data_IF_844585963127
#
_entry.id   IF_844585963127
#
_cell.length_a   1.000
_cell.length_b   1.000
_cell.length_c   1.000
_cell.angle_alpha   90.00
_cell.angle_beta   90.00
_cell.angle_gamma   90.00
#
_symmetry.space_group_name_H-M   'P 1'
#
loop_
_entity.id
_entity.type
_entity.pdbx_description
1 polymer ?
#
# COMPACT_ATOMS: atom_id res chain seq x y z
N UNK A 1 3.76 22.27 2.05
CA UNK A 1 4.17 21.07 2.90
C UNK A 1 4.74 20.36 3.15
N UNK A 2 5.14 19.71 3.93
CA UNK A 2 6.78 19.21 3.82
C UNK A 2 6.54 17.66 4.38
N UNK A 3 7.16 16.92 2.93
CA UNK A 3 6.76 14.70 3.06
C UNK A 3 7.72 14.72 2.95
N UNK A 4 8.38 13.88 3.85
CA UNK A 4 9.44 13.44 3.71
C UNK A 4 9.48 11.42 2.78
N UNK A 5 10.28 11.23 1.73
CA UNK A 5 10.11 10.32 1.21
C UNK A 5 10.80 9.20 2.41
N UNK A 6 10.11 8.14 2.83
CA UNK A 6 10.66 6.94 3.68
C UNK A 6 11.07 5.52 2.83
N UNK A 7 10.25 5.23 1.78
CA UNK A 7 10.50 4.34 0.73
C UNK A 7 9.99 4.08 -0.09
N UNK A 8 10.55 4.03 -1.68
CA UNK A 8 10.62 3.78 -2.80
C UNK A 8 11.06 2.77 -3.29
N UNK A 9 10.69 1.81 -3.32
CA UNK A 9 11.15 0.07 -4.29
C UNK A 9 10.24 -0.28 -5.04
N UNK A 10 10.57 -1.06 -5.67
CA UNK A 10 10.25 -2.06 -6.74
C UNK A 10 11.12 -3.45 -6.63
N UNK A 11 9.89 -3.97 -7.06
CA UNK A 11 10.42 -5.73 -6.55
C UNK A 11 9.86 -6.71 -8.09
N UNK A 12 11.01 -6.54 -8.91
CA UNK A 12 9.84 -7.76 -9.54
C UNK A 12 10.09 -9.33 -9.45
N UNK A 13 8.89 -9.92 -9.06
CA UNK A 13 8.44 -10.82 -8.38
C UNK A 13 8.23 -12.35 -9.37
N UNK A 14 8.28 -11.88 -10.66
CA UNK A 14 7.83 -12.93 -11.52
C UNK A 14 8.02 -12.20 -12.84
N UNK A 15 7.70 -13.14 -14.36
CA UNK A 15 7.89 -12.44 -15.28
C UNK A 15 7.28 -11.54 -15.76
N UNK A 16 5.66 -11.16 -15.35
CA UNK A 16 4.66 -10.48 -15.52
C UNK A 16 4.14 -9.55 -14.36
N UNK A 17 5.08 -9.87 -13.23
CA UNK A 17 4.39 -9.55 -11.76
C UNK A 17 5.67 -8.56 -10.90
N UNK A 18 5.46 -7.63 -10.75
CA UNK A 18 5.99 -6.62 -9.64
C UNK A 18 4.88 -5.91 -8.54
N UNK A 19 6.12 -5.38 -7.58
CA UNK A 19 5.53 -5.31 -5.99
C UNK A 19 5.97 -3.45 -6.41
N UNK A 20 5.47 -2.91 -6.34
CA UNK A 20 5.64 -1.30 -5.77
C UNK A 20 5.29 -0.72 -4.24
N UNK A 21 5.97 -0.17 -3.59
CA UNK A 21 5.85 0.07 -2.31
C UNK A 21 6.56 1.69 -2.42
N UNK A 22 5.57 2.38 -1.97
CA UNK A 22 5.57 4.17 -1.89
C UNK A 22 5.37 4.62 -0.78
N UNK A 23 5.98 5.38 0.68
CA UNK A 23 5.56 5.36 1.85
C UNK A 23 6.31 7.08 2.01
N UNK A 24 5.14 7.87 2.01
CA UNK A 24 5.58 9.08 2.45
C UNK A 24 5.81 9.52 4.50
N UNK A 25 6.13 10.33 4.72
CA UNK A 25 5.69 10.88 5.78
C UNK A 25 5.64 12.08 5.98
N UNK A 26 4.01 12.76 6.22
CA UNK A 26 3.80 13.87 5.87
C UNK A 26 3.79 14.76 7.64
N UNK A 27 3.92 15.73 7.21
CA UNK A 27 3.87 16.82 8.09
C UNK A 27 2.85 16.85 9.51
N UNK A 28 1.64 16.66 9.06
CA UNK A 28 0.54 16.06 9.84
C UNK A 28 -0.57 15.05 8.76
N UNK A 29 -1.70 14.18 9.81
CA UNK A 29 -2.18 13.61 8.96
C UNK A 29 -3.15 13.78 7.66
N UNK A 30 -3.45 13.09 7.21
CA UNK A 30 -4.32 12.74 5.90
C UNK A 30 -5.59 13.36 6.43
N UNK A 31 -6.53 13.72 5.72
CA UNK A 31 -7.99 13.44 6.77
C UNK A 31 -8.80 12.50 6.48
N UNK A 32 -9.28 11.88 7.50
CA UNK A 32 -9.62 10.43 7.64
C UNK A 32 -8.29 9.21 7.87
N UNK A 33 -7.54 9.84 7.98
CA UNK A 33 -6.04 8.62 8.36
C UNK A 33 -5.57 9.32 9.99
N UNK A 34 -5.64 8.40 10.75
CA UNK A 34 -4.99 8.61 12.47
C UNK A 34 -3.85 8.86 12.71
N UNK A 35 -3.08 8.46 11.65
CA UNK A 35 -1.20 8.72 11.35
C UNK A 35 -0.64 9.23 10.40
N UNK A 36 0.25 9.64 10.17
CA UNK A 36 1.04 10.62 9.16
C UNK A 36 1.72 10.00 8.09
N UNK A 37 1.54 9.12 7.58
CA UNK A 37 2.06 7.62 6.69
C UNK A 37 0.82 8.33 5.01
N UNK A 38 1.58 8.60 4.31
CA UNK A 38 1.01 8.39 3.20
C UNK A 38 1.48 7.42 2.08
N UNK A 39 0.79 6.13 1.54
CA UNK A 39 0.91 5.12 1.05
C UNK A 39 0.23 4.27 0.23
N UNK A 40 1.15 3.54 -1.03
CA UNK A 40 0.88 2.54 -1.97
C UNK A 40 1.71 1.84 -1.74
N UNK A 41 0.74 0.74 -1.86
CA UNK A 41 1.79 -0.55 -1.78
C UNK A 41 0.74 -1.35 -2.78
N UNK A 42 1.44 -1.96 -3.80
CA UNK A 42 0.79 -2.31 -5.12
C UNK A 42 1.64 -3.55 -5.47
N UNK A 43 0.46 -4.63 -5.77
CA UNK A 43 1.14 -5.90 -6.61
C UNK A 43 0.69 -5.78 -8.33
N UNK A 44 1.28 -5.72 -9.17
CA UNK A 44 0.83 -5.16 -10.44
C UNK A 44 1.01 -6.94 -11.57
N UNK A 45 -0.22 -7.27 -12.19
CA UNK A 45 0.25 -8.50 -12.72
C UNK A 45 -0.35 -8.39 -14.61
N UNK A 46 0.73 -8.71 -15.40
CA UNK A 46 0.20 -8.30 -16.87
C UNK A 46 -0.14 -6.90 -17.21
N UNK A 47 0.18 -5.77 -16.21
CA UNK A 47 -0.43 -4.81 -16.57
C UNK A 47 -1.19 -4.20 -15.18
N UNK A 48 -2.23 -5.04 -14.90
CA UNK A 48 -2.94 -4.96 -13.90
C UNK A 48 -2.95 -4.89 -12.61
N UNK A 49 -3.34 -4.22 -11.96
CA UNK A 49 -3.21 -3.75 -10.35
C UNK A 49 -3.98 -4.49 -9.76
N UNK A 50 -3.65 -6.21 -9.15
CA UNK A 50 -4.50 -6.73 -9.09
C UNK A 50 -4.48 -6.84 -7.18
N UNK A 51 -3.69 -6.15 -6.54
CA UNK A 51 -3.37 -5.88 -5.03
C UNK A 51 -3.16 -4.28 -4.90
N UNK A 52 -3.95 -3.84 -3.72
CA UNK A 52 -3.13 -2.22 -3.19
C UNK A 52 -3.41 -2.17 -2.09
N UNK A 53 -2.72 -1.45 -1.37
CA UNK A 53 -2.78 -1.05 -0.31
C UNK A 53 -3.09 0.80 -0.39
N UNK A 54 -3.48 1.36 0.31
CA UNK A 54 -3.40 2.77 -0.34
C UNK A 54 -4.03 3.60 1.00
N UNK A 55 -3.85 4.88 1.17
CA UNK A 55 -4.37 5.97 1.92
C UNK A 55 -5.10 7.22 1.20
N UNK A 56 -6.07 7.73 0.94
CA UNK A 56 -6.10 8.95 0.64
C UNK A 56 -7.45 9.71 1.48
N UNK A 57 -7.38 11.39 1.00
CA UNK A 57 -7.65 11.94 1.93
C UNK A 57 -8.80 12.22 2.26
N UNK A 58 -9.94 11.70 3.24
CA UNK A 58 -10.85 12.05 3.27
C UNK A 58 -11.51 10.72 3.10
N UNK A 59 -11.29 9.50 2.71
CA UNK A 59 -11.42 7.83 2.70
C UNK A 59 -10.82 7.39 3.54
N UNK A 60 -9.41 7.49 4.43
CA UNK A 60 -8.69 6.89 4.95
C UNK A 60 -8.52 5.73 3.98
N UNK A 61 -7.91 4.54 5.33
CA UNK A 61 -6.98 3.98 5.33
C UNK A 61 -7.79 2.41 4.55
N UNK A 62 -7.32 1.72 3.43
CA UNK A 62 -7.86 0.51 2.94
C UNK A 62 -7.39 -0.24 1.92
N UNK A 63 -7.26 -1.21 1.83
CA UNK A 63 -6.98 -2.26 0.63
C UNK A 63 -8.20 -2.98 -0.41
N UNK A 64 -7.51 -2.93 -1.72
CA UNK A 64 -8.06 -2.98 -2.91
C UNK A 64 -7.66 -4.95 -3.26
N UNK A 65 -8.24 -5.63 -3.17
CA UNK A 65 -8.48 -7.12 -3.34
C UNK A 65 -9.14 -7.47 -5.15
N UNK A 66 -8.62 -7.38 -6.23
CA UNK A 66 -9.40 -7.77 -7.61
C UNK A 66 -10.32 -6.14 -7.33
N UNK A 67 -11.67 -6.60 -7.26
CA UNK A 67 -12.66 -5.45 -7.54
C UNK A 67 -13.19 -5.19 -6.52
N UNK A 68 -12.75 -5.90 -5.33
CA UNK A 68 -13.05 -5.53 -3.77
C UNK A 68 -12.33 -4.57 -2.98
N UNK A 69 -13.09 -3.45 -2.24
CA UNK A 69 -12.32 -2.54 -1.59
C UNK A 69 -12.66 -2.83 0.11
N UNK A 70 -11.89 -2.69 0.76
CA UNK A 70 -12.13 -2.97 2.04
C UNK A 70 -11.02 -2.28 2.96
N UNK A 71 -12.16 -1.90 4.02
CA UNK A 71 -11.54 -0.88 5.08
C UNK A 71 -9.60 -1.42 5.68
N UNK A 72 -8.95 -1.09 5.95
CA UNK A 72 -7.78 -1.39 6.78
C UNK A 72 -7.51 -0.80 7.96
N UNK A 73 -7.27 -1.25 9.18
CA UNK A 73 -7.28 -1.01 10.06
C UNK A 73 -5.50 -0.80 10.36
N UNK A 74 -5.07 0.54 9.86
CA UNK A 74 -3.34 0.77 10.28
C UNK A 74 -3.24 0.27 11.78
N UNK A 75 -2.03 0.00 11.79
CA UNK A 75 -1.24 -0.45 13.46
C UNK A 75 -0.11 0.57 12.96
N UNK A 76 0.87 -0.30 12.26
CA UNK A 76 2.50 0.82 12.19
C UNK A 76 3.03 0.25 10.60
N UNK A 77 3.84 1.09 9.86
CA UNK A 77 4.29 0.98 8.84
C UNK A 77 4.98 -0.62 8.72
N UNK A 78 5.66 -0.92 10.16
CA UNK A 78 6.16 -2.98 9.95
C UNK A 78 4.48 -3.66 9.57
N UNK A 79 3.82 -3.62 10.14
CA UNK A 79 2.75 -4.41 10.45
C UNK A 79 2.05 -4.42 8.72
N UNK A 80 1.90 -2.74 8.36
CA UNK A 80 1.41 -2.40 6.89
C UNK A 80 2.41 -3.28 5.89
N UNK A 81 3.66 -3.37 5.78
CA UNK A 81 4.39 -3.83 5.03
C UNK A 81 4.13 -5.80 4.94
N UNK A 82 3.72 -6.17 6.34
CA UNK A 82 3.75 -7.84 6.57
C UNK A 82 2.38 -8.09 5.79
N UNK A 83 1.29 -7.08 6.09
CA UNK A 83 -0.11 -7.66 5.80
C UNK A 83 -0.32 -7.27 4.50
N UNK A 84 0.70 -6.58 3.63
CA UNK A 84 0.69 -6.56 1.88
C UNK A 84 1.39 -7.82 1.47
N UNK A 85 3.21 -7.97 2.33
CA UNK A 85 3.34 -9.47 1.62
C UNK A 85 2.48 -10.69 2.00
N UNK A 86 1.97 -10.81 2.64
CA UNK A 86 1.09 -11.99 3.33
C UNK A 86 0.16 -11.77 1.77
N UNK A 87 -0.61 -10.70 1.56
CA UNK A 87 -1.68 -10.82 0.58
C UNK A 87 -0.94 -11.45 -0.87
N UNK A 88 0.51 -10.81 -1.05
CA UNK A 88 0.85 -11.23 -1.84
C UNK A 88 1.55 -13.07 -1.83
N UNK A 89 1.61 -13.17 -1.18
CA UNK A 89 2.34 -14.66 -1.07
C UNK A 89 1.33 -15.13 -1.08
N UNK A 90 -0.03 -14.88 -0.49
CA UNK A 90 -1.43 -15.36 -1.07
C UNK A 90 -1.71 -15.77 -2.50
N UNK A 91 -1.56 -14.74 -3.20
CA UNK A 91 -1.85 -14.51 -4.88
C UNK A 91 -0.98 -15.47 -5.69
N UNK A 92 0.59 -15.48 -4.72
CA UNK A 92 1.73 -16.53 -5.78
C UNK A 92 1.54 -17.91 -5.18
N UNK A 93 0.28 -18.46 -4.80
CA UNK A 93 0.02 -19.89 -4.07
C UNK A 93 -1.58 -20.05 -3.87
#
# INVERSE_FOLDING_TARGET
MNARLLLDERHVIDDDAFVEIVIWLLSSPLAGSPHRLKYRLALVVHGDCVLRFDNEAGKGDHKHIGKKEIPYTFISSQVLLNDFWNEVDKWRH
#
